data_IF_614182552532
#
_entry.id   IF_614182552532
#
_cell.length_a   1.000
_cell.length_b   1.000
_cell.length_c   1.000
_cell.angle_alpha   90.00
_cell.angle_beta   90.00
_cell.angle_gamma   90.00
#
_symmetry.space_group_name_H-M   'P 1'
#
loop_
_entity.id
_entity.type
_entity.pdbx_description
1 polymer ?
#
# COMPACT_ATOMS: atom_id res chain seq x y z
N UNK A 1 -0.71 35.41 4.84
CA UNK A 1 0.58 34.87 4.94
C UNK A 1 0.34 33.20 5.95
N UNK A 2 -0.35 32.94 6.85
CA UNK A 2 -0.56 31.63 7.48
C UNK A 2 -1.18 30.81 6.34
N UNK A 3 -2.24 31.03 5.57
CA UNK A 3 -2.90 30.45 4.77
C UNK A 3 -2.36 30.03 3.89
N UNK A 4 -1.28 30.71 3.04
CA UNK A 4 -0.79 30.37 2.32
C UNK A 4 0.72 29.44 2.26
N UNK A 5 0.91 29.28 3.55
CA UNK A 5 2.20 28.51 4.67
C UNK A 5 1.38 27.24 4.45
N UNK A 6 0.14 26.78 5.06
CA UNK A 6 -0.50 25.88 5.03
C UNK A 6 -0.77 24.74 3.95
N UNK A 7 -1.05 25.96 2.51
CA UNK A 7 -1.42 25.33 1.09
C UNK A 7 -0.08 24.88 0.64
N UNK A 8 1.37 25.04 1.27
CA UNK A 8 2.38 25.26 0.79
C UNK A 8 3.06 23.50 1.62
N UNK A 9 2.83 23.51 2.67
CA UNK A 9 2.86 22.39 3.50
C UNK A 9 2.08 21.45 2.98
N UNK A 10 0.97 21.37 2.51
CA UNK A 10 0.18 20.63 2.39
C UNK A 10 0.73 20.15 0.93
N UNK A 11 0.60 20.83 0.16
CA UNK A 11 1.33 20.58 -1.58
C UNK A 11 3.13 19.93 -1.74
N UNK A 12 3.71 19.97 -0.42
CA UNK A 12 5.10 19.08 -0.23
C UNK A 12 4.15 17.63 0.48
N UNK A 13 3.29 17.50 1.60
CA UNK A 13 3.24 15.92 1.84
C UNK A 13 2.86 15.34 0.73
N UNK A 14 1.60 16.21 -0.25
CA UNK A 14 1.19 15.59 -1.20
C UNK A 14 1.89 15.21 -2.65
N UNK A 15 3.07 15.90 -2.80
CA UNK A 15 4.66 15.60 -3.26
C UNK A 15 5.08 14.57 -2.59
N UNK A 16 5.31 14.40 -1.35
CA UNK A 16 5.72 13.70 -0.62
C UNK A 16 5.00 12.17 -0.97
N UNK A 17 3.74 11.69 -1.00
CA UNK A 17 3.00 10.55 -1.31
C UNK A 17 3.04 10.10 -2.61
N UNK A 18 2.96 10.86 -3.55
CA UNK A 18 3.24 10.75 -4.77
C UNK A 18 4.70 9.74 -5.17
N UNK A 19 6.00 10.41 -4.42
CA UNK A 19 7.12 9.85 -4.40
C UNK A 19 6.87 8.60 -3.62
N UNK A 20 6.11 8.65 -3.00
CA UNK A 20 5.90 6.85 -2.16
C UNK A 20 5.26 6.33 -2.82
N UNK A 21 4.60 6.76 -3.52
CA UNK A 21 3.52 5.83 -4.50
C UNK A 21 4.75 5.28 -5.67
N UNK A 22 5.47 6.26 -6.28
CA UNK A 22 6.67 6.16 -7.10
C UNK A 22 6.96 4.78 -6.72
N UNK A 23 8.18 5.35 -5.35
CA UNK A 23 9.05 4.04 -4.72
C UNK A 23 8.42 2.33 -4.54
N UNK A 24 7.32 2.88 -4.36
CA UNK A 24 6.40 1.38 -3.52
C UNK A 24 5.85 0.48 -5.36
N UNK A 25 5.44 1.22 -5.69
CA UNK A 25 5.18 0.35 -7.12
C UNK A 25 6.13 0.18 -8.01
N UNK A 26 7.49 0.18 -8.03
CA UNK A 26 8.72 0.24 -8.64
C UNK A 26 9.12 -1.28 -8.46
N UNK A 27 9.19 -2.34 -7.62
CA UNK A 27 9.49 -3.45 -6.83
C UNK A 27 8.83 -4.38 -7.81
N UNK A 28 7.18 -4.08 -8.41
CA UNK A 28 7.22 -5.54 -8.88
C UNK A 28 7.54 -5.51 -10.31
N UNK A 29 7.38 -4.52 -10.89
CA UNK A 29 8.32 -4.63 -12.70
C UNK A 29 9.49 -4.52 -12.51
N UNK A 30 10.49 -4.51 -11.73
CA UNK A 30 11.93 -4.82 -11.69
C UNK A 30 12.30 -6.24 -10.87
N UNK A 31 11.10 -6.72 -10.17
CA UNK A 31 12.11 -7.85 -9.81
C UNK A 31 12.56 -8.74 -10.25
N UNK A 32 12.17 -9.56 -11.78
CA UNK A 32 12.85 -10.16 -12.42
C UNK A 32 14.20 -9.68 -12.86
N UNK A 33 14.37 -8.56 -13.21
CA UNK A 33 15.70 -7.89 -13.44
C UNK A 33 16.85 -7.66 -11.98
N UNK A 34 16.35 -7.82 -10.65
CA UNK A 34 16.70 -7.78 -9.98
C UNK A 34 17.49 -9.49 -9.50
N UNK A 35 16.24 -10.39 -9.39
CA UNK A 35 16.70 -11.23 -9.98
C UNK A 35 18.37 -11.93 -10.37
N UNK A 36 17.91 -11.57 -11.75
CA UNK A 36 18.79 -11.38 -12.97
C UNK A 36 20.22 -10.90 -12.38
N UNK A 37 20.20 -9.54 -12.03
CA UNK A 37 21.67 -8.92 -10.80
C UNK A 37 21.90 -9.44 -9.77
N UNK A 38 21.40 -10.04 -9.23
CA UNK A 38 22.18 -11.01 -7.96
C UNK A 38 22.11 -12.64 -8.59
N UNK A 39 21.66 -12.59 -9.31
CA UNK A 39 21.91 -14.16 -9.90
C UNK A 39 21.18 -15.58 -8.95
N UNK A 40 19.90 -14.60 -8.36
CA UNK A 40 19.01 -16.19 -7.59
C UNK A 40 17.55 -15.54 -8.76
N UNK A 41 16.80 -17.36 -7.89
CA UNK A 41 15.81 -17.44 -8.71
C UNK A 41 14.67 -16.47 -7.93
N UNK A 42 13.43 -16.78 -8.58
CA UNK A 42 12.36 -15.69 -8.51
C UNK A 42 11.59 -15.85 -6.96
N UNK A 43 12.10 -17.22 -6.29
CA UNK A 43 11.41 -17.47 -5.35
C UNK A 43 12.54 -16.71 -4.69
N UNK A 44 13.84 -17.21 -4.37
CA UNK A 44 14.46 -15.88 -3.62
C UNK A 44 14.39 -14.97 -3.21
N UNK A 45 14.38 -14.00 -4.55
CA UNK A 45 14.06 -13.00 -5.05
C UNK A 45 12.82 -12.18 -4.11
N UNK A 46 11.66 -12.88 -3.67
CA UNK A 46 10.81 -12.34 -3.19
C UNK A 46 10.96 -12.51 -1.51
N UNK A 47 12.16 -12.41 -0.93
CA UNK A 47 12.27 -11.59 0.42
C UNK A 47 12.33 -10.62 0.37
N UNK A 48 12.75 -10.33 -0.92
CA UNK A 48 12.82 -8.46 -0.56
C UNK A 48 11.05 -7.16 -0.09
N UNK A 49 10.39 -8.51 -0.39
CA UNK A 49 8.70 -7.65 -0.10
C UNK A 49 8.61 -8.67 1.38
N UNK A 50 9.64 -9.67 2.05
CA UNK A 50 9.35 -9.38 3.90
C UNK A 50 10.28 -8.32 3.98
N UNK A 51 11.60 -8.08 3.50
CA UNK A 51 12.85 -7.53 4.14
C UNK A 51 12.59 -5.79 4.20
N UNK A 52 11.84 -5.40 3.36
CA UNK A 52 10.77 -3.92 2.57
C UNK A 52 10.03 -3.95 3.71
N UNK A 53 9.17 -4.70 3.59
CA UNK A 53 7.84 -4.81 4.83
C UNK A 53 8.49 -5.05 6.50
N UNK A 54 9.46 -5.58 6.96
CA UNK A 54 9.81 -5.14 8.09
C UNK A 54 11.09 -4.08 8.22
N UNK A 55 11.45 -3.80 7.41
CA UNK A 55 12.09 -2.29 7.18
C UNK A 55 10.73 -1.32 7.55
N UNK A 56 9.52 -1.21 7.31
CA UNK A 56 8.35 -0.03 7.13
C UNK A 56 7.59 -0.45 8.62
N UNK A 57 7.97 -1.65 8.50
CA UNK A 57 6.99 -1.93 10.36
C UNK A 57 8.20 -1.47 11.40
N UNK A 58 9.14 -1.79 11.15
CA UNK A 58 10.36 -0.97 12.33
C UNK A 58 10.78 0.58 12.11
N UNK A 59 10.43 0.72 11.30
CA UNK A 59 10.74 2.39 10.68
C UNK A 59 9.54 2.97 11.29
N UNK A 60 7.96 2.77 10.96
CA UNK A 60 7.05 3.08 11.65
C UNK A 60 7.01 3.57 13.08
N UNK A 61 7.30 2.51 13.58
CA UNK A 61 7.23 2.36 15.36
C UNK A 61 8.08 3.21 15.89
N UNK A 62 9.72 3.85 15.23
CA UNK A 62 10.40 4.74 15.36
C UNK A 62 9.89 6.17 14.95
N UNK A 63 9.48 6.20 13.72
CA UNK A 63 9.21 7.43 13.10
C UNK A 63 8.03 8.42 13.68
N UNK A 64 7.03 7.22 14.69
CA UNK A 64 5.73 7.74 15.18
C UNK A 64 6.65 8.77 16.54
N UNK A 65 7.83 8.63 17.42
CA UNK A 65 8.42 8.87 18.52
C UNK A 65 9.27 10.22 17.90
N UNK A 66 10.02 9.94 16.51
CA UNK A 66 10.76 11.10 16.19
C UNK A 66 10.13 12.65 15.83
N UNK A 67 8.45 12.26 15.03
CA UNK A 67 7.85 13.12 14.68
C UNK A 67 7.37 13.92 15.95
N UNK A 68 7.11 13.05 17.29
CA UNK A 68 6.70 13.79 18.37
C UNK A 68 7.66 14.60 19.08
N UNK A 69 8.90 14.61 18.68
CA UNK A 69 10.10 14.69 19.55
C UNK A 69 11.11 15.87 18.91
N UNK A 70 11.05 15.65 17.74
CA UNK A 70 11.88 16.50 16.20
C UNK A 70 10.92 17.61 15.44
N UNK A 71 11.22 18.26 14.45
CA UNK A 71 10.76 19.11 13.99
C UNK A 71 10.35 18.23 12.84
N UNK A 72 9.40 18.30 12.67
CA UNK A 72 8.86 16.80 11.49
C UNK A 72 9.42 16.88 10.02
N UNK A 73 9.09 18.56 9.63
CA UNK A 73 9.88 18.56 8.24
C UNK A 73 11.03 18.17 8.44
N UNK A 74 11.89 18.10 9.36
CA UNK A 74 13.53 17.66 9.07
C UNK A 74 13.16 15.94 9.13
N UNK A 75 12.52 15.14 10.12
CA UNK A 75 12.48 13.98 10.19
C UNK A 75 11.81 13.91 8.62
N UNK A 76 11.12 14.60 7.95
CA UNK A 76 10.79 14.11 6.75
C UNK A 76 11.55 14.00 5.18
N UNK A 77 12.36 15.10 5.54
CA UNK A 77 13.65 15.83 4.27
C UNK A 77 14.59 14.25 4.71
N UNK A 78 14.93 13.49 6.09
CA UNK A 78 16.41 12.84 6.03
C UNK A 78 15.79 11.35 5.67
N UNK A 79 14.17 11.43 5.83
CA UNK A 79 13.37 9.82 5.69
C UNK A 79 13.17 9.99 3.87
N UNK A 80 12.98 11.29 3.37
CA UNK A 80 13.21 11.47 1.55
C UNK A 80 14.17 10.91 0.99
N UNK A 81 15.32 11.95 1.83
CA UNK A 81 17.07 11.58 1.90
C UNK A 81 17.45 10.25 1.35
N UNK A 82 17.01 9.32 2.69
CA UNK A 82 17.65 8.23 3.16
C UNK A 82 16.60 7.31 1.18
N UNK A 83 15.83 7.57 1.16
CA UNK A 83 14.66 6.82 0.56
C UNK A 83 15.00 7.20 -0.71
N UNK A 84 15.62 8.14 -1.31
CA UNK A 84 16.81 8.83 -2.77
C UNK A 84 17.59 7.44 -2.64
N UNK A 85 18.61 7.55 -1.80
CA UNK A 85 19.62 6.95 -1.26
C UNK A 85 19.77 5.53 -1.80
N UNK A 86 18.35 4.68 -1.31
CA UNK A 86 18.35 3.56 -1.10
C UNK A 86 17.92 2.98 -2.69
N UNK A 87 16.90 4.32 -3.03
CA UNK A 87 16.56 3.80 -4.47
C UNK A 87 17.80 3.62 -5.72
N UNK A 88 18.85 4.61 -5.15
CA UNK A 88 20.26 4.43 -6.39
C UNK A 88 21.08 3.68 -5.73
N UNK A 89 21.19 2.71 -4.45
CA UNK A 89 21.80 1.54 -4.29
C UNK A 89 21.18 0.31 -4.43
N UNK A 90 19.97 0.46 -4.52
CA UNK A 90 19.16 -0.93 -5.62
C UNK A 90 20.06 -1.39 -6.65
N UNK A 91 20.27 -1.01 -8.00
CA UNK A 91 20.72 -1.52 -8.93
C UNK A 91 22.13 -1.98 -9.15
N UNK A 92 22.87 -1.21 -7.89
CA UNK A 92 24.42 -1.13 -7.60
C UNK A 92 24.67 -2.24 -6.66
N UNK A 93 23.61 -3.20 -5.98
CA UNK A 93 23.81 -4.40 -4.95
C UNK A 93 24.39 -5.58 -5.40
N UNK A 94 26.08 -5.32 -5.89
CA UNK A 94 27.02 -6.64 -6.07
C UNK A 94 26.36 -8.25 -5.71
N UNK A 95 25.45 -8.16 -4.62
CA UNK A 95 24.82 -9.48 -4.28
C UNK A 95 23.38 -9.83 -3.56
N UNK A 96 22.88 -10.70 -3.24
CA UNK A 96 21.77 -10.94 -3.15
C UNK A 96 21.66 -10.35 -1.60
N UNK A 97 22.46 -10.38 -0.42
CA UNK A 97 21.94 -9.91 0.85
C UNK A 97 22.54 -8.59 1.03
N UNK A 98 23.16 -7.43 -0.05
CA UNK A 98 23.00 -6.16 -0.03
C UNK A 98 21.98 -5.68 -0.42
N UNK A 99 21.27 -6.17 -0.90
CA UNK A 99 20.06 -6.19 -1.74
C UNK A 99 18.62 -6.50 -0.78
N UNK A 100 18.69 -7.31 -0.53
CA UNK A 100 17.87 -7.65 1.22
C UNK A 100 18.17 -6.17 2.12
N UNK A 101 19.24 -6.03 2.57
CA UNK A 101 19.63 -5.16 3.12
C UNK A 101 19.11 -3.71 3.12
N UNK A 102 19.29 -3.23 0.98
CA UNK A 102 18.89 -1.69 0.19
C UNK A 102 17.19 -1.77 1.10
N UNK A 103 16.52 -3.21 0.85
CA UNK A 103 15.21 -3.30 0.83
C UNK A 103 14.71 -3.13 1.83
N UNK A 104 15.26 -3.17 2.94
CA UNK A 104 15.05 -3.38 4.52
C UNK A 104 15.39 -1.60 4.88
N UNK A 105 16.20 -1.26 4.48
CA UNK A 105 16.56 0.44 4.65
C UNK A 105 15.46 1.64 3.83
N UNK A 106 15.15 1.04 2.01
CA UNK A 106 14.03 1.25 2.02
C UNK A 106 12.60 1.46 2.22
N UNK A 107 12.21 -0.05 2.80
CA UNK A 107 10.90 0.23 3.95
C UNK A 107 11.17 1.13 4.81
N UNK A 108 11.90 0.95 5.57
CA UNK A 108 12.52 1.99 6.94
C UNK A 108 11.95 3.71 6.63
N UNK A 109 12.74 4.01 5.15
CA UNK A 109 12.44 5.13 5.03
C UNK A 109 11.16 5.77 4.61
N UNK A 110 10.73 4.57 3.78
CA UNK A 110 9.27 4.82 3.19
C UNK A 110 7.92 5.29 4.34
N UNK A 111 8.42 4.67 5.38
CA UNK A 111 7.58 4.50 6.64
C UNK A 111 8.00 5.91 7.37
N UNK A 112 8.98 6.29 7.53
CA UNK A 112 9.56 7.61 7.73
C UNK A 112 8.27 8.97 7.16
N UNK A 113 8.45 8.84 5.19
CA UNK A 113 7.37 9.65 4.75
C UNK A 113 6.07 9.51 5.08
N UNK A 114 5.47 8.55 5.29
CA UNK A 114 4.30 7.92 5.43
C UNK A 114 3.83 8.57 6.66
N UNK A 115 4.63 8.01 7.27
CA UNK A 115 3.89 8.24 8.85
C UNK A 115 3.82 10.19 9.32
N UNK A 116 4.95 10.78 8.46
CA UNK A 116 5.06 11.97 8.89
C UNK A 116 3.84 12.91 7.82
N UNK A 117 3.51 12.40 6.73
CA UNK A 117 2.81 13.22 6.15
C UNK A 117 1.61 13.12 6.46
N UNK A 118 0.80 11.85 6.98
CA UNK A 118 -0.01 11.34 7.53
C UNK A 118 -0.31 12.59 8.95
N UNK A 119 0.37 12.46 9.55
CA UNK A 119 0.57 13.38 10.64
C UNK A 119 0.56 14.55 10.98
N UNK A 120 1.75 14.92 10.05
CA UNK A 120 2.02 16.67 10.01
C UNK A 120 0.46 16.86 8.93
N UNK A 121 -0.21 16.21 8.07
CA UNK A 121 -1.48 16.72 7.47
C UNK A 121 -2.50 17.12 8.72
N UNK A 122 -2.18 16.31 9.21
CA UNK A 122 -3.78 16.08 10.34
C UNK A 122 -3.01 17.47 11.47
N UNK A 123 -1.59 17.92 11.58
CA UNK A 123 -1.46 19.11 12.48
C UNK A 123 -1.51 19.89 11.96
N UNK A 124 -1.83 20.54 10.84
CA UNK A 124 -1.90 21.69 9.68
C UNK A 124 -3.62 22.18 9.76
N UNK A 125 -3.97 20.84 9.68
CA UNK A 125 -5.66 21.01 9.03
C UNK A 125 -6.59 20.97 10.20
N UNK A 126 -6.10 20.00 10.96
CA UNK A 126 -6.90 19.94 12.51
C UNK A 126 -8.41 18.66 11.87
N UNK A 127 -9.44 19.61 13.00
CA UNK A 127 -10.96 18.96 12.05
C UNK A 127 -11.23 18.76 10.86
N UNK A 128 -11.02 20.03 9.74
CA UNK A 128 -10.59 19.68 8.37
C UNK A 128 -10.00 19.23 7.29
N UNK A 129 -9.09 18.07 8.34
CA UNK A 129 -8.34 17.25 7.72
C UNK A 129 -8.94 16.17 6.23
N UNK A 130 -10.03 15.72 6.54
CA UNK A 130 -10.65 14.78 5.89
C UNK A 130 -10.65 14.58 3.74
N UNK A 131 -10.94 16.08 3.92
CA UNK A 131 -11.06 16.06 2.24
C UNK A 131 -9.55 16.40 1.95
N UNK A 132 -8.30 16.59 2.72
CA UNK A 132 -6.79 16.34 2.23
C UNK A 132 -6.54 15.22 2.65
N UNK A 133 -6.86 14.27 3.17
CA UNK A 133 -6.03 12.81 3.67
C UNK A 133 -6.95 12.72 2.26
N UNK A 134 -8.43 12.33 1.51
CA UNK A 134 -8.40 11.72 0.37
C UNK A 134 -7.26 12.07 -0.58
N UNK A 135 -7.27 12.92 0.01
CA UNK A 135 -6.72 13.86 -2.04
C UNK A 135 -4.83 13.35 -1.53
N UNK A 136 -4.17 13.42 -0.27
CA UNK A 136 -3.46 12.41 -0.14
C UNK A 136 -2.84 10.80 -0.20
N UNK A 137 -4.14 10.06 -0.30
CA UNK A 137 -4.15 8.92 -0.50
C UNK A 137 -4.34 8.81 -2.03
N UNK A 138 -5.00 9.99 -2.90
CA UNK A 138 -5.01 9.97 -4.17
C UNK A 138 -3.44 10.39 -4.85
N UNK A 139 -2.74 10.82 -4.38
CA UNK A 139 -1.26 11.49 -4.82
C UNK A 139 -0.20 10.04 -4.90
N UNK A 140 -0.63 9.26 -3.65
CA UNK A 140 0.38 7.92 -3.20
C UNK A 140 -0.64 7.45 -4.81
N UNK A 141 -1.67 7.08 -4.62
CA UNK A 141 -2.29 6.48 -6.08
C UNK A 141 -1.64 6.54 -7.45
N UNK A 142 -1.66 8.41 -7.64
CA UNK A 142 -1.01 8.55 -9.07
C UNK A 142 0.38 8.94 -8.93
N UNK A 143 0.96 8.40 -7.99
CA UNK A 143 2.40 8.03 -7.63
C UNK A 143 3.13 6.43 -7.72
N UNK A 144 2.09 5.58 -7.58
CA UNK A 144 1.82 3.97 -7.80
C UNK A 144 1.62 4.03 -9.63
N UNK A 145 0.23 4.74 -9.66
CA UNK A 145 -0.02 4.54 -11.29
C UNK A 145 1.33 4.71 -12.16
N UNK A 146 2.04 5.91 -11.99
CA UNK A 146 2.99 6.19 -12.77
C UNK A 146 4.19 5.74 -12.73
N UNK A 147 4.61 4.68 -11.53
CA UNK A 147 6.00 4.16 -11.09
C UNK A 147 6.15 3.21 -12.32
N UNK A 148 5.57 2.01 -12.53
CA UNK A 148 5.43 0.84 -13.76
C UNK A 148 5.85 1.44 -15.10
N UNK A 149 5.33 2.83 -15.47
CA UNK A 149 4.97 3.53 -16.72
C UNK A 149 6.85 4.05 -16.73
N UNK A 150 7.59 4.84 -15.79
CA UNK A 150 8.51 5.16 -15.43
C UNK A 150 9.29 3.86 -16.10
N UNK A 151 9.11 3.43 -15.32
CA UNK A 151 10.10 1.64 -15.79
C UNK A 151 10.30 1.16 -16.82
N UNK A 152 8.92 1.16 -17.47
CA UNK A 152 8.49 0.74 -19.14
C UNK A 152 9.41 1.84 -19.56
N UNK A 153 9.45 3.30 -19.65
CA UNK A 153 10.19 3.79 -20.58
C UNK A 153 11.72 3.89 -20.31
N UNK A 154 11.97 4.06 -19.43
CA UNK A 154 13.50 3.81 -18.89
C UNK A 154 13.52 2.27 -19.07
N UNK A 155 13.44 1.26 -19.04
CA UNK A 155 13.63 -0.38 -19.37
C UNK A 155 13.65 -0.11 -21.27
N UNK A 156 13.06 0.79 -21.93
CA UNK A 156 13.16 0.81 -23.19
C UNK A 156 14.14 1.55 -23.73
N UNK A 157 14.33 2.62 -23.25
CA UNK A 157 15.55 3.72 -23.56
C UNK A 157 16.70 3.20 -23.30
N UNK A 158 16.96 2.78 -22.34
CA UNK A 158 18.29 2.22 -21.79
C UNK A 158 18.91 0.26 -21.53
N UNK A 159 17.50 -0.19 -22.08
CA UNK A 159 18.00 -2.01 -21.77
C UNK A 159 17.74 -2.08 -19.91
N UNK A 160 17.60 -1.14 -19.54
CA UNK A 160 18.36 -1.40 -17.78
C UNK A 160 17.88 -0.53 -16.82
N UNK A 161 16.95 -1.85 -15.80
CA UNK A 161 16.53 -1.18 -14.68
C UNK A 161 16.66 0.11 -13.87
N UNK A 162 18.42 -0.50 -13.89
CA UNK A 162 18.85 1.02 -13.20
C UNK A 162 18.73 2.13 -13.79
N UNK A 163 18.39 2.86 -14.55
CA UNK A 163 17.92 4.20 -15.39
C UNK A 163 16.87 4.43 -14.51
N UNK A 164 15.55 3.29 -14.95
CA UNK A 164 14.10 3.66 -13.74
C UNK A 164 14.46 4.04 -12.14
N UNK A 165 15.37 3.48 -11.63
CA UNK A 165 15.60 3.64 -9.98
C UNK A 165 16.04 5.11 -9.85
N UNK A 166 17.58 5.46 -10.75
CA UNK A 166 17.82 6.76 -10.62
C UNK A 166 17.03 7.93 -11.34
N UNK A 167 15.66 7.41 -11.89
CA UNK A 167 15.03 8.65 -12.20
C UNK A 167 14.42 9.03 -10.75
N UNK A 168 13.87 7.58 -10.53
CA UNK A 168 13.00 7.39 -8.91
C UNK A 168 13.67 8.24 -7.94
N UNK A 169 14.64 7.98 -7.51
CA UNK A 169 15.53 8.79 -6.92
C UNK A 169 15.46 10.05 -6.90
N UNK A 170 16.06 10.79 -8.15
CA UNK A 170 15.70 11.94 -8.35
C UNK A 170 14.54 12.58 -8.22
N UNK A 171 13.41 12.11 -8.92
CA UNK A 171 12.01 12.72 -8.46
C UNK A 171 12.17 12.71 -6.54
N UNK A 172 12.53 11.90 -5.96
CA UNK A 172 12.42 12.02 -4.32
C UNK A 172 13.47 13.01 -4.33
N UNK A 173 14.25 13.37 -4.43
CA UNK A 173 15.29 14.72 -4.04
C UNK A 173 14.16 15.89 -3.52
N UNK A 174 13.41 16.35 -4.53
CA UNK A 174 12.59 17.71 -3.97
C UNK A 174 11.78 17.85 -2.81
N UNK A 175 11.24 16.27 -2.56
CA UNK A 175 10.58 16.15 -1.15
C UNK A 175 11.31 16.54 0.18
N UNK A 176 12.54 16.39 0.15
CA UNK A 176 13.78 16.87 0.94
C UNK A 176 14.21 18.23 1.08
N UNK A 177 13.01 18.89 0.32
CA UNK A 177 13.42 20.65 0.37
C UNK A 177 12.08 21.10 1.48
N UNK A 178 11.16 19.98 1.85
CA UNK A 178 10.20 20.57 2.93
C UNK A 178 11.03 20.83 4.17
N UNK A 179 12.13 20.75 4.53
CA UNK A 179 12.77 21.33 5.41
C UNK A 179 13.01 23.00 5.48
N UNK A 180 12.80 23.47 4.66
CA UNK A 180 12.55 24.57 4.61
C UNK A 180 11.60 25.60 4.99
N UNK A 181 10.61 24.79 4.64
CA UNK A 181 8.90 25.32 5.65
C UNK A 181 9.45 25.26 6.96
N UNK A 182 8.72 26.05 7.87
CA UNK A 182 8.10 26.07 9.30
C UNK A 182 7.73 24.70 9.42
N UNK A 183 7.96 24.03 10.40
CA UNK A 183 7.50 22.43 11.28
C UNK A 183 6.27 23.14 11.50
N UNK A 184 4.99 22.50 11.12
CA UNK A 184 4.12 22.41 12.40
C UNK A 184 4.31 21.84 13.43
N UNK A 185 3.95 21.86 14.73
CA UNK A 185 3.95 21.46 16.13
C UNK A 185 2.81 20.29 16.10
N UNK A 186 3.22 19.47 17.08
CA UNK A 186 2.20 18.30 17.66
C UNK A 186 1.35 18.90 18.69
N UNK A 187 -0.31 18.37 18.09
CA UNK A 187 -1.19 19.47 19.06
C UNK A 187 -1.29 18.79 20.54
N UNK A 188 -1.54 19.86 21.49
CA UNK A 188 -1.33 19.43 22.73
C UNK A 188 -1.63 18.39 23.13
N UNK A 189 -1.52 16.98 23.21
CA UNK A 189 -1.98 15.92 24.00
C UNK A 189 -3.43 15.69 24.36
N UNK A 190 -4.51 15.84 23.92
CA UNK A 190 -6.22 15.55 24.09
C UNK A 190 -5.76 14.17 25.01
N UNK A 191 -6.47 14.31 26.16
CA UNK A 191 -6.12 13.06 27.67
C UNK A 191 -7.33 12.25 26.37
N UNK A 192 -6.25 10.79 26.21
CA UNK A 192 -7.09 9.77 25.75
C UNK A 192 -8.34 9.46 26.51
N UNK A 193 -9.78 9.83 26.08
CA UNK A 193 -10.51 9.34 26.46
C UNK A 193 -10.45 7.56 26.50
N UNK A 194 -9.71 7.39 27.80
CA UNK A 194 -10.29 5.64 27.57
C UNK A 194 -11.77 4.91 27.97
N UNK A 195 -12.36 4.87 27.19
CA UNK A 195 -14.08 4.56 27.35
C UNK A 195 -14.54 3.98 26.15
N UNK A 196 -15.38 3.05 26.25
CA UNK A 196 -15.72 1.78 25.57
C UNK A 196 -14.86 0.28 25.32
N UNK A 197 -15.69 -0.52 26.05
CA UNK A 197 -15.51 -1.82 26.34
C UNK A 197 -15.44 -2.46 24.67
N UNK A 198 -14.52 -3.07 24.32
CA UNK A 198 -14.72 -3.76 23.30
C UNK A 198 -15.03 -4.53 23.06
N UNK A 199 -15.75 -5.14 21.87
CA UNK A 199 -16.46 -6.54 21.93
C UNK A 199 -15.55 -8.09 21.69
N UNK A 200 -15.31 -8.50 22.69
CA UNK A 200 -14.47 -9.84 22.46
C UNK A 200 -14.46 -10.37 20.84
N UNK A 201 -12.97 -10.58 20.62
CA UNK A 201 -12.94 -11.22 19.06
C UNK A 201 -13.01 -10.46 17.96
N UNK A 202 -14.05 -9.35 18.07
CA UNK A 202 -13.61 -8.09 17.22
C UNK A 202 -12.06 -7.37 16.27
N UNK A 203 -11.79 -7.02 17.00
CA UNK A 203 -10.30 -6.48 16.85
C UNK A 203 -9.84 -7.20 16.29
N UNK A 204 -9.20 -9.34 16.53
CA UNK A 204 -8.35 -10.11 16.34
C UNK A 204 -8.98 -10.15 14.31
N UNK A 205 -10.40 -10.57 14.37
CA UNK A 205 -10.99 -10.45 13.00
C UNK A 205 -10.53 -9.48 12.07
N UNK A 206 -11.22 -7.87 12.46
CA UNK A 206 -10.59 -7.50 12.18
C UNK A 206 -9.24 -6.96 11.23
N UNK A 207 -8.15 -7.03 11.91
CA UNK A 207 -6.63 -7.70 12.02
C UNK A 207 -6.69 -8.44 11.05
N UNK A 208 -7.49 -9.76 11.05
CA UNK A 208 -7.23 -10.61 10.43
C UNK A 208 -7.54 -9.87 8.51
N UNK A 209 -8.75 -9.03 8.43
CA UNK A 209 -9.33 -8.96 7.64
C UNK A 209 -8.53 -8.04 6.85
N UNK A 210 -7.39 -7.02 7.44
CA UNK A 210 -6.80 -6.27 6.81
C UNK A 210 -5.58 -7.35 6.67
N UNK A 211 -4.91 -7.94 6.95
CA UNK A 211 -3.90 -8.87 6.08
C UNK A 211 -4.56 -9.57 5.15
N UNK A 212 -5.78 -10.01 5.19
CA UNK A 212 -5.75 -10.62 3.83
C UNK A 212 -6.07 -9.80 3.05
N UNK A 213 -6.65 -8.69 2.84
CA UNK A 213 -7.48 -7.88 2.00
C UNK A 213 -5.92 -6.85 1.18
N UNK A 214 -5.10 -6.56 2.15
CA UNK A 214 -3.88 -5.91 1.76
C UNK A 214 -3.05 -6.64 1.37
N UNK A 215 -2.86 -8.11 2.07
CA UNK A 215 -1.94 -8.61 1.36
C UNK A 215 -1.73 -9.68 -0.19
N UNK A 216 -3.41 -9.54 -0.36
CA UNK A 216 -3.82 -9.67 -2.05
C UNK A 216 -3.52 -8.28 -3.09
N UNK A 217 -3.89 -7.00 -2.35
CA UNK A 217 -3.73 -5.57 -3.36
C UNK A 217 -2.15 -5.82 -3.33
N UNK A 218 -1.36 -6.06 -2.23
CA UNK A 218 0.29 -5.73 -2.48
C UNK A 218 0.77 -7.07 -3.59
N UNK A 219 0.64 -7.97 -3.33
CA UNK A 219 0.69 -9.38 -4.07
C UNK A 219 -0.03 -9.50 -5.72
N UNK A 220 -0.91 -8.61 -5.82
CA UNK A 220 -1.18 -9.16 -7.41
C UNK A 220 -0.58 -7.65 -8.03
N UNK A 221 -0.07 -6.22 -7.29
CA UNK A 221 0.30 -5.19 -7.42
C UNK A 221 2.38 -5.47 -8.24
N UNK A 222 2.82 -6.41 -7.10
CA UNK A 222 4.11 -6.95 -6.90
C UNK A 222 4.38 -8.15 -7.77
N UNK A 223 3.38 -9.26 -7.98
CA UNK A 223 3.34 -10.40 -9.18
C UNK A 223 3.03 -10.11 -10.27
N UNK A 224 2.06 -9.20 -11.22
CA UNK A 224 1.75 -8.94 -11.98
C UNK A 224 1.56 -8.97 -13.59
N UNK A 225 3.13 -8.28 -13.25
CA UNK A 225 4.57 -8.25 -14.38
C UNK A 225 5.16 -9.52 -14.43
N UNK A 226 5.50 -10.05 -13.67
CA UNK A 226 6.39 -10.92 -13.35
C UNK A 226 5.23 -12.06 -14.35
N UNK A 227 4.09 -12.51 -13.52
CA UNK A 227 2.86 -13.80 -14.40
C UNK A 227 3.15 -13.26 -15.96
N UNK A 228 2.74 -11.71 -16.09
CA UNK A 228 2.41 -11.43 -17.43
C UNK A 228 3.88 -11.74 -18.70
N UNK A 229 4.93 -11.52 -18.23
CA UNK A 229 6.60 -11.77 -19.17
C UNK A 229 6.39 -13.47 -18.84
N UNK A 230 6.31 -14.36 -17.70
CA UNK A 230 6.10 -15.55 -17.35
C UNK A 230 5.44 -16.59 -18.31
N UNK A 231 4.22 -15.74 -18.75
CA UNK A 231 2.88 -16.53 -19.79
C UNK A 231 3.14 -16.50 -21.16
N UNK A 232 4.30 -15.42 -21.14
CA UNK A 232 4.59 -14.83 -22.72
C UNK A 232 2.97 -14.04 -23.39
N UNK A 233 2.58 -13.44 -22.23
CA UNK A 233 1.28 -12.45 -22.63
C UNK A 233 1.43 -11.39 -23.21
N UNK A 234 2.62 -10.63 -22.43
CA UNK A 234 3.11 -8.84 -23.05
C UNK A 234 5.09 -9.29 -22.76
N UNK A 235 5.07 -8.12 -23.17
CA UNK A 235 6.81 -7.87 -23.60
C UNK A 235 6.73 -6.97 -22.04
N UNK A 236 8.00 -6.34 -22.01
CA UNK A 236 8.75 -6.04 -20.73
C UNK A 236 7.92 -5.00 -20.71
N UNK A 237 7.41 -3.98 -21.58
CA UNK A 237 7.04 -2.43 -21.72
C UNK A 237 5.34 -2.98 -21.24
N UNK A 238 4.83 -3.96 -21.96
CA UNK A 238 3.00 -4.40 -21.89
C UNK A 238 2.89 -4.94 -20.36
N UNK A 239 3.50 -5.79 -20.33
CA UNK A 239 3.69 -6.03 -18.52
C UNK A 239 4.08 -5.03 -17.59
N UNK A 240 5.13 -4.00 -17.99
CA UNK A 240 4.85 -2.48 -16.89
C UNK A 240 3.62 -1.73 -17.09
N UNK A 241 2.94 -1.56 -18.24
CA UNK A 241 1.95 -1.10 -18.08
C UNK A 241 0.49 -1.54 -17.62
N UNK A 242 0.87 -3.16 -17.73
CA UNK A 242 0.05 -3.73 -16.95
C UNK A 242 -0.40 -3.57 -15.39
N UNK A 243 0.90 -3.46 -14.96
CA UNK A 243 1.05 -3.14 -13.31
C UNK A 243 0.60 -1.74 -13.40
N UNK A 244 0.75 -0.56 -14.06
CA UNK A 244 0.12 1.02 -14.47
C UNK A 244 -1.48 0.92 -14.17
N UNK A 245 -2.09 0.12 -15.35
CA UNK A 245 -3.40 -0.11 -15.24
C UNK A 245 -3.65 -0.86 -13.95
N UNK A 246 -3.20 -1.78 -13.19
CA UNK A 246 -3.86 -1.96 -11.71
C UNK A 246 -3.57 -1.17 -11.18
N UNK A 247 -2.83 -0.44 -10.78
CA UNK A 247 -2.73 0.70 -9.73
C UNK A 247 -3.64 2.34 -10.02
N UNK A 248 -3.68 2.63 -11.42
CA UNK A 248 -4.51 3.07 -11.59
C UNK A 248 -5.94 2.94 -11.30
N UNK A 249 -6.60 1.83 -12.20
CA UNK A 249 -7.47 0.74 -11.62
C UNK A 249 -7.98 0.84 -10.05
N UNK A 250 -7.25 0.49 -9.04
CA UNK A 250 -6.96 0.35 -7.87
C UNK A 250 -7.14 2.12 -7.51
N UNK A 251 -6.65 3.07 -7.85
CA UNK A 251 -6.75 4.52 -7.70
C UNK A 251 -8.05 5.25 -8.01
N UNK A 252 -8.71 4.61 -9.04
CA UNK A 252 -10.01 4.93 -10.04
C UNK A 252 -11.39 3.94 -8.66
N UNK A 253 -10.92 3.20 -8.13
CA UNK A 253 -12.36 2.23 -6.98
C UNK A 253 -11.68 2.74 -5.98
N UNK A 254 -10.59 3.69 -5.18
CA UNK A 254 -10.30 4.28 -4.08
C UNK A 254 -11.46 5.65 -4.11
N UNK A 255 -11.50 6.29 -5.17
CA UNK A 255 -12.31 7.63 -5.29
C UNK A 255 -13.61 7.41 -5.57
N UNK A 256 -14.03 5.83 -6.25
CA UNK A 256 -15.09 6.05 -6.62
C UNK A 256 -16.00 5.58 -4.93
N UNK A 257 -14.66 4.25 -4.24
CA UNK A 257 -15.49 4.30 -2.98
C UNK A 257 -16.47 5.66 -2.36
N UNK A 258 -15.64 6.70 -2.27
CA UNK A 258 -16.07 8.13 -1.89
C UNK A 258 -17.71 8.42 -2.21
N UNK A 259 -18.06 8.28 -3.56
CA UNK A 259 -19.24 7.67 -4.20
C UNK A 259 -20.03 7.29 -3.51
N UNK A 260 -19.44 5.98 -3.82
CA UNK A 260 -20.50 4.64 -3.45
C UNK A 260 -21.00 4.56 -1.88
N UNK A 261 -20.14 5.44 -0.80
CA UNK A 261 -20.16 5.43 0.62
C UNK A 261 -21.32 5.74 1.09
N UNK A 262 -21.95 6.90 0.49
CA UNK A 262 -23.05 7.82 0.68
C UNK A 262 -24.16 6.90 0.22
N UNK A 263 -24.15 6.07 -0.67
CA UNK A 263 -25.29 5.32 -1.07
C UNK A 263 -25.41 3.58 -0.76
N UNK A 264 -24.16 2.78 -0.72
CA UNK A 264 -24.20 1.62 -0.21
C UNK A 264 -23.40 1.46 1.53
N UNK A 265 -24.13 0.47 1.79
CA UNK A 265 -23.34 0.25 3.05
C UNK A 265 -22.35 -0.58 3.33
N UNK A 266 -21.21 -0.20 3.91
CA UNK A 266 -19.87 -0.75 4.33
C UNK A 266 -19.57 -1.97 3.97
N UNK A 267 -20.79 -3.03 4.49
CA UNK A 267 -20.81 -4.37 4.77
C UNK A 267 -21.00 -5.16 2.87
N UNK A 268 -21.65 -4.24 2.25
CA UNK A 268 -21.90 -4.59 0.63
C UNK A 268 -21.03 -4.50 -0.22
N UNK A 269 -20.28 -3.31 0.07
CA UNK A 269 -19.37 -2.26 -0.82
C UNK A 269 -17.88 -3.34 -0.51
N UNK A 270 -17.72 -3.90 0.84
CA UNK A 270 -17.12 -5.32 0.92
C UNK A 270 -17.28 -6.54 0.44
N UNK A 271 -18.40 -6.88 0.48
CA UNK A 271 -18.49 -8.22 -0.26
C UNK A 271 -18.38 -8.39 -1.35
N UNK A 272 -19.03 -6.85 -2.74
CA UNK A 272 -19.22 -6.49 -3.53
C UNK A 272 -17.80 -6.91 -3.78
N UNK A 273 -16.91 -5.73 -3.35
CA UNK A 273 -15.34 -6.18 -4.08
C UNK A 273 -14.52 -7.62 -3.95
N UNK A 274 -14.74 -8.07 -3.03
CA UNK A 274 -13.97 -9.84 -2.88
C UNK A 274 -14.66 -10.04 -3.78
N UNK A 275 -15.94 -10.19 -4.33
CA UNK A 275 -16.60 -10.87 -5.27
C UNK A 275 -15.92 -10.41 -6.53
N UNK A 276 -15.96 -9.50 -6.66
CA UNK A 276 -15.59 -8.59 -8.20
C UNK A 276 -14.20 -9.26 -8.23
N UNK A 277 -13.24 -8.81 -7.09
CA UNK A 277 -11.56 -9.04 -7.49
C UNK A 277 -11.62 -10.83 -7.97
N UNK A 278 -12.54 -11.93 -6.74
CA UNK A 278 -12.72 -13.10 -7.85
C UNK A 278 -12.96 -13.56 -8.67
N UNK A 279 -13.95 -12.54 -9.45
CA UNK A 279 -14.71 -12.78 -10.65
C UNK A 279 -13.50 -12.21 -11.53
N UNK A 280 -12.69 -10.92 -11.43
CA UNK A 280 -11.24 -11.12 -11.92
C UNK A 280 -10.37 -11.45 -12.36
N UNK A 281 -9.66 -12.43 -11.22
CA UNK A 281 -9.21 -13.64 -11.14
C UNK A 281 -9.68 -14.75 -12.02
N UNK A 282 -10.78 -15.01 -12.11
CA UNK A 282 -11.29 -15.86 -12.74
C UNK A 282 -11.77 -15.46 -14.27
N UNK A 283 -11.53 -14.37 -14.47
CA UNK A 283 -11.77 -13.90 -15.98
C UNK A 283 -10.18 -14.75 -16.88
N UNK A 284 -9.08 -13.91 -15.67
CA UNK A 284 -7.79 -14.54 -15.78
C UNK A 284 -7.37 -16.22 -16.24
N UNK A 285 -7.91 -16.70 -14.95
CA UNK A 285 -8.06 -18.18 -15.40
C UNK A 285 -8.80 -18.77 -16.04
N UNK A 286 -10.14 -18.16 -16.74
CA UNK A 286 -10.41 -19.07 -17.58
C UNK A 286 -9.91 -18.67 -19.04
N UNK A 287 -9.26 -17.90 -19.13
CA UNK A 287 -9.09 -17.57 -20.73
C UNK A 287 -7.11 -17.40 -20.59
N UNK A 288 -6.14 -18.44 -19.98
CA UNK A 288 -5.41 -18.16 -19.53
C UNK A 288 -3.87 -17.82 -21.21
N UNK A 289 -4.36 -17.60 -22.26
CA UNK A 289 -3.54 -16.77 -23.24
C UNK A 289 -3.95 -15.88 -23.99
N UNK A 290 -5.22 -14.96 -23.41
CA UNK A 290 -6.09 -14.04 -23.74
C UNK A 290 -5.55 -13.03 -22.84
N UNK A 291 -4.67 -12.05 -23.71
CA UNK A 291 -4.32 -10.90 -23.32
C UNK A 291 -5.40 -9.88 -22.72
N UNK A 292 -6.42 -10.04 -23.64
CA UNK A 292 -7.50 -9.15 -23.01
C UNK A 292 -8.48 -9.39 -22.02
N UNK A 293 -8.46 -10.74 -21.42
CA UNK A 293 -8.45 -10.86 -20.27
C UNK A 293 -7.48 -10.84 -19.10
N UNK A 294 -6.58 -10.89 -19.48
CA UNK A 294 -5.46 -10.39 -18.18
C UNK A 294 -5.55 -8.90 -18.15
N UNK A 295 -5.77 -8.17 -18.90
CA UNK A 295 -6.09 -5.97 -19.17
C UNK A 295 -7.50 -6.79 -17.97
N UNK A 296 -8.43 -6.67 -18.23
CA UNK A 296 -9.84 -6.69 -17.68
C UNK A 296 -9.46 -7.22 -16.51
N UNK A 297 -9.26 -8.29 -16.04
CA UNK A 297 -9.31 -8.56 -14.90
C UNK A 297 -7.69 -8.23 -14.17
N UNK A 298 -6.99 -7.58 -14.59
CA UNK A 298 -6.01 -6.78 -13.95
C UNK A 298 -6.79 -5.46 -13.36
N UNK A 299 -7.15 -4.82 -14.48
CA UNK A 299 -8.09 -3.41 -14.10
C UNK A 299 -9.84 -3.77 -13.35
N UNK A 300 -10.12 -4.67 -12.97
CA UNK A 300 -11.32 -4.85 -12.64
C UNK A 300 -10.43 -5.63 -10.73
N UNK A 301 -9.51 -6.27 -10.62
CA UNK A 301 -8.75 -6.34 -9.28
C UNK A 301 -8.46 -5.16 -8.94
N UNK A 302 -7.96 -4.51 -9.55
CA UNK A 302 -8.07 -3.24 -8.85
C UNK A 302 -8.88 -2.20 -8.55
N UNK A 303 -9.55 -2.25 -9.43
CA UNK A 303 -11.25 -1.22 -8.91
C UNK A 303 -11.96 -1.87 -8.06
N UNK A 304 -11.72 -3.49 -7.80
CA UNK A 304 -12.69 -3.93 -6.42
C UNK A 304 -11.66 -3.84 -5.51
N UNK A 305 -10.46 -4.08 -5.16
CA UNK A 305 -9.68 -3.56 -4.28
C UNK A 305 -9.55 -2.39 -3.75
N UNK A 306 -9.17 -1.54 -4.35
CA UNK A 306 -9.29 -0.15 -4.21
C UNK A 306 -10.04 0.14 -2.86
N UNK A 307 -11.03 0.56 -2.84
CA UNK A 307 -12.14 1.01 -1.56
C UNK A 307 -12.21 0.13 -0.80
N UNK A 308 -11.48 -0.90 -0.19
CA UNK A 308 -11.39 -2.00 0.58
C UNK A 308 -11.03 -1.26 2.12
N UNK A 309 -9.93 -0.80 2.01
CA UNK A 309 -9.27 -0.21 3.02
C UNK A 309 -10.05 0.98 3.85
N UNK A 310 -10.54 1.76 2.87
CA UNK A 310 -11.38 3.18 4.03
C UNK A 310 -12.59 2.16 4.15
N UNK A 311 -13.25 1.37 3.78
CA UNK A 311 -14.07 0.78 4.05
C UNK A 311 -14.53 0.30 5.21
N UNK A 312 -13.13 -0.57 5.35
CA UNK A 312 -12.95 -1.83 6.70
C UNK A 312 -12.54 -0.63 7.81
N UNK A 313 -12.67 0.41 7.71
CA UNK A 313 -11.72 1.23 8.79
C UNK A 313 -13.43 1.79 8.94
N UNK A 314 -14.10 2.41 7.96
CA UNK A 314 -15.30 2.90 8.32
C UNK A 314 -16.74 1.50 9.17
N UNK A 315 -16.27 0.42 8.93
CA UNK A 315 -16.75 -0.50 9.42
C UNK A 315 -16.57 -0.67 10.45
N UNK A 316 -15.57 -1.05 11.27
CA UNK A 316 -14.92 -0.90 12.32
C UNK A 316 -15.21 0.37 13.09
N UNK A 317 -15.09 1.80 12.77
CA UNK A 317 -15.75 2.46 13.57
C UNK A 317 -17.42 2.71 14.02
N UNK A 318 -17.91 2.37 13.01
CA UNK A 318 -19.24 1.84 13.83
C UNK A 318 -19.35 0.81 15.04
N UNK A 319 -18.42 0.29 15.37
CA UNK A 319 -18.46 -1.02 16.59
C UNK A 319 -17.77 -1.01 17.65
N UNK A 320 -16.64 0.42 17.42
CA UNK A 320 -15.31 0.06 18.45
C UNK A 320 -15.22 1.30 18.25
N UNK A 321 -14.31 2.29 19.21
CA UNK A 321 -13.84 3.45 18.73
C UNK A 321 -12.31 3.16 18.34
N UNK A 322 -12.18 3.94 17.70
CA UNK A 322 -10.55 4.06 16.54
C UNK A 322 -9.95 5.02 17.12
N UNK A 323 -8.58 4.21 17.95
CA UNK A 323 -8.07 5.22 19.15
C UNK A 323 -6.48 4.52 17.86
N UNK A 324 -5.25 5.26 18.34
CA UNK A 324 -4.22 5.02 17.96
C UNK A 324 -3.55 3.49 17.86
N UNK A 325 -4.06 2.92 19.33
CA UNK A 325 -3.87 1.26 19.61
C UNK A 325 -4.49 0.55 18.70
N UNK A 326 -5.59 0.82 18.29
CA UNK A 326 -6.50 0.32 17.16
C UNK A 326 -5.85 -0.37 15.61
N UNK A 327 -5.81 1.17 15.59
CA UNK A 327 -5.00 1.56 14.25
C UNK A 327 -3.59 0.92 14.35
N UNK A 328 -2.89 0.85 14.92
CA UNK A 328 -1.84 0.59 15.08
C UNK A 328 -1.58 -1.03 14.64
N UNK A 329 -2.60 -1.70 15.56
CA UNK A 329 -2.96 -3.01 15.20
C UNK A 329 -3.39 -3.42 13.46
N UNK A 330 -4.35 -2.27 12.73
CA UNK A 330 -4.79 -2.78 11.06
C UNK A 330 -3.41 -2.21 10.50
N UNK A 331 -2.03 -1.53 11.04
CA UNK A 331 -1.07 -1.67 10.31
C UNK A 331 -0.22 -2.63 10.70
N UNK A 332 -0.26 -3.22 12.10
CA UNK A 332 0.42 -4.76 11.96
C UNK A 332 -0.19 -6.00 11.07
N UNK A 333 -1.34 -5.59 11.42
CA UNK A 333 -2.18 -6.77 10.51
C UNK A 333 -1.64 -6.77 8.76
N UNK A 334 -1.59 -5.45 8.38
CA UNK A 334 -1.75 -5.02 6.81
C UNK A 334 -0.52 -5.33 6.64
N UNK A 335 1.16 -5.15 7.29
CA UNK A 335 2.14 -5.25 7.18
C UNK A 335 2.58 -7.06 7.47
N UNK A 336 2.14 -7.56 8.01
CA UNK A 336 2.13 -8.97 8.15
C UNK A 336 1.78 -9.73 6.99
N UNK A 337 0.48 -9.09 6.63
CA UNK A 337 0.06 -9.80 5.27
C UNK A 337 0.83 -9.59 4.10
N UNK A 338 1.51 -8.62 3.94
CA UNK A 338 1.95 -7.42 2.43
C UNK A 338 3.51 -8.57 2.74
N UNK A 339 4.57 -8.91 4.37
CA UNK A 339 5.52 -9.54 4.45
C UNK A 339 5.57 -11.15 4.37
N UNK A 340 3.95 -11.78 4.41
CA UNK A 340 4.04 -12.95 4.09
C UNK A 340 3.57 -13.53 2.82
N UNK A 341 2.58 -12.91 2.68
CA UNK A 341 2.06 -13.66 1.14
C UNK A 341 2.82 -13.28 -0.16
N UNK A 342 2.75 -12.22 -0.26
CA UNK A 342 3.75 -12.18 -1.81
C UNK A 342 5.13 -12.99 -1.40
N UNK A 343 5.65 -13.28 -0.57
CA UNK A 343 6.81 -13.85 -0.35
C UNK A 343 6.29 -15.33 -0.51
N UNK A 344 5.32 -16.43 -0.05
CA UNK A 344 4.88 -16.84 -0.56
C UNK A 344 4.34 -17.79 -1.98
N UNK A 345 4.05 -16.53 -2.69
CA UNK A 345 3.65 -16.41 -3.72
C UNK A 345 5.09 -16.70 -4.64
N UNK A 346 5.58 -15.91 -4.26
CA UNK A 346 7.06 -16.30 -4.84
C UNK A 346 7.91 -17.83 -4.82
N UNK A 347 7.66 -18.27 -3.63
CA UNK A 347 8.55 -19.46 -3.35
C UNK A 347 7.22 -20.77 -4.59
N UNK A 348 5.38 -20.48 -4.33
CA UNK A 348 4.33 -20.95 -5.15
C UNK A 348 5.26 -20.83 -6.66
N UNK A 349 5.65 -19.83 -7.21
CA UNK A 349 6.04 -19.81 -8.39
C UNK A 349 6.59 -19.73 -8.72
N UNK A 350 8.07 -20.60 -8.22
CA UNK A 350 9.31 -20.91 -8.27
C UNK A 350 9.02 -22.96 -8.67
N UNK A 351 8.13 -23.21 -7.75
CA UNK A 351 8.13 -24.75 -7.23
C UNK A 351 6.82 -25.11 -8.62
N UNK A 352 5.93 -24.19 -8.49
CA UNK A 352 4.52 -24.60 -9.52
C UNK A 352 4.34 -23.91 -10.86
N UNK A 353 5.40 -22.92 -10.97
CA UNK A 353 5.00 -21.82 -12.02
C UNK A 353 3.83 -20.34 -11.98
N UNK A 354 3.89 -20.00 -13.06
CA UNK A 354 3.15 -18.84 -12.72
C UNK A 354 1.74 -18.48 -12.50
N UNK A 355 0.75 -20.06 -12.93
CA UNK A 355 -1.05 -19.77 -12.25
C UNK A 355 -0.85 -20.10 -10.86
N UNK A 356 0.49 -20.61 -10.00
CA UNK A 356 0.29 -20.12 -8.32
C UNK A 356 -0.36 -18.52 -8.27
N UNK A 357 0.25 -17.49 -8.91
CA UNK A 357 -0.58 -16.52 -8.26
C UNK A 357 -1.85 -15.89 -8.08
N UNK A 358 -2.48 -16.84 -9.36
CA UNK A 358 -4.23 -16.40 -9.65
C UNK A 358 -4.97 -17.42 -8.63
N UNK A 359 -4.69 -18.76 -8.40
CA UNK A 359 -4.70 -19.77 -7.14
C UNK A 359 -4.52 -18.81 -5.39
N UNK A 360 -3.21 -18.81 -5.78
CA UNK A 360 -3.04 -18.35 -4.00
C UNK A 360 -3.60 -16.77 -3.63
N UNK A 361 -3.95 -15.99 -4.99
CA UNK A 361 -5.07 -14.68 -4.64
C UNK A 361 -6.44 -15.55 -4.26
N UNK A 362 -6.64 -16.13 -5.21
CA UNK A 362 -7.82 -16.47 -4.92
C UNK A 362 -8.31 -17.30 -3.76
N UNK A 363 -6.90 -18.30 -2.97
CA UNK A 363 -7.35 -18.86 -1.49
C UNK A 363 -7.54 -17.28 -0.62
N UNK A 364 -6.21 -16.92 -0.75
CA UNK A 364 -6.89 -15.50 0.33
C UNK A 364 -8.16 -14.51 0.12
N UNK A 365 -8.40 -14.17 -1.21
CA UNK A 365 -10.06 -13.93 -1.59
C UNK A 365 -10.93 -14.35 -0.39
N UNK A 366 -11.13 -15.59 -0.77
CA UNK A 366 -11.83 -16.30 -0.26
C UNK A 366 -11.85 -16.33 1.62
N UNK A 367 -10.67 -16.44 1.94
CA UNK A 367 -10.36 -16.10 3.27
C UNK A 367 -11.32 -15.44 3.71
N UNK A 368 -10.68 -13.95 2.95
CA UNK A 368 -10.96 -12.38 3.27
C UNK A 368 -12.58 -12.36 3.49
N UNK A 369 -13.09 -13.50 2.78
CA UNK A 369 -14.49 -13.54 2.28
C UNK A 369 -14.89 -14.30 3.50
N UNK A 370 -14.51 -15.46 3.95
CA UNK A 370 -14.93 -15.83 5.30
C UNK A 370 -14.77 -15.11 6.64
N UNK A 371 -13.51 -13.95 6.77
CA UNK A 371 -13.67 -13.16 7.82
C UNK A 371 -14.66 -12.29 7.74
N UNK A 372 -14.85 -11.81 6.49
CA UNK A 372 -15.82 -11.47 6.15
C UNK A 372 -17.20 -11.39 6.87
N UNK A 373 -17.88 -12.82 6.66
CA UNK A 373 -18.63 -13.00 6.67
C UNK A 373 -18.79 -13.59 8.48
N UNK A 374 -17.71 -14.16 9.32
CA UNK A 374 -17.45 -14.25 10.42
C UNK A 374 -17.23 -13.15 11.46
N UNK A 375 -17.22 -11.62 11.28
CA UNK A 375 -17.35 -10.48 11.37
C UNK A 375 -18.76 -9.75 11.24
N UNK A 376 -19.72 -10.30 10.32
CA UNK A 376 -20.70 -9.95 10.64
C UNK A 376 -21.43 -10.61 11.04
N UNK A 377 -21.13 -12.23 11.02
CA UNK A 377 -21.70 -12.67 12.31
C UNK A 377 -22.11 -12.30 13.86
N UNK A 378 -20.81 -11.68 14.19
CA UNK A 378 -20.34 -11.25 15.42
C UNK A 378 -21.04 -10.46 15.28
N UNK A 379 -21.23 -9.19 14.60
CA UNK A 379 -22.37 -8.04 14.23
C UNK A 379 -23.61 -8.25 14.62
N UNK A 380 -24.02 -9.51 14.62
CA UNK A 380 -25.42 -10.19 14.46
C UNK A 380 -25.57 -10.50 15.75
N UNK A 381 -24.59 -10.83 16.76
CA UNK A 381 -25.03 -11.91 17.72
C UNK A 381 -24.63 -10.52 18.66
N UNK A 382 -23.60 -9.75 18.58
CA UNK A 382 -23.15 -8.57 19.46
C UNK A 382 -24.08 -7.43 19.24
N UNK A 383 -25.29 -6.89 19.06
CA UNK A 383 -26.07 -5.49 18.40
C UNK A 383 -25.22 -4.30 19.26
N UNK A 384 -24.79 -3.27 18.76
CA UNK A 384 -24.34 -2.25 19.25
C UNK A 384 -24.92 -1.75 20.81
N UNK A 385 -24.30 -2.06 21.79
CA UNK A 385 -25.02 -1.71 23.03
C UNK A 385 -25.36 -0.20 22.82
N UNK A 386 -26.94 -0.21 23.19
CA UNK A 386 -27.70 1.25 23.14
C UNK A 386 -27.36 2.49 24.35
N UNK A 387 -26.07 2.86 23.81
CA UNK A 387 -25.78 4.53 24.44
C UNK A 387 -26.34 5.61 23.62
N UNK A 388 -26.98 5.34 24.25
CA UNK A 388 -28.03 6.78 23.60
C UNK A 388 -29.50 6.48 23.81
N UNK A 389 -29.80 6.55 25.45
CA UNK A 389 -31.19 6.49 26.13
C UNK A 389 -30.46 6.95 27.46
N UNK A 390 -29.79 8.03 27.93
CA UNK A 390 -29.63 8.63 28.91
C UNK A 390 -29.31 9.54 29.17
N UNK A 391 -30.13 11.19 28.69
CA UNK A 391 -29.48 12.46 28.46
C UNK A 391 -30.72 13.25 28.20
#
# INVERSE_FOLDING_TARGET
MALYRGQLQTAAYFAALVGLGLADAALGPTLPGLAMQTGVTIGAISVLFTARSLGYLCGSLLSGRLYDRLPGHAVMAVAALLLSAMLVLVPHAPMFWTLVGIACGWGFAESGIDVGSNALLVWVHGSAVAPHMNALHFCYGLGALLSPIIVARMLAASGSHASAYSVLAVLMLPVSLVVLLPSPRPPAAAAAEHGGGRPPGLLPLIVTFFFLHVAAEASFGGWIYTYALRRGMADEAGAAYLTAAYWGALTAGRLLSILLSARVRPRTLLAGGLVGALASLAVIAARPADATALWLGAAGMGLCIGPMFATTVLLAERRMPITGATTAWFFVGSSCGVMTVPYIIGQLFQWRGPQMLLLALAVVLLLALLALAALLALFRIQPASRQAAAG
#
